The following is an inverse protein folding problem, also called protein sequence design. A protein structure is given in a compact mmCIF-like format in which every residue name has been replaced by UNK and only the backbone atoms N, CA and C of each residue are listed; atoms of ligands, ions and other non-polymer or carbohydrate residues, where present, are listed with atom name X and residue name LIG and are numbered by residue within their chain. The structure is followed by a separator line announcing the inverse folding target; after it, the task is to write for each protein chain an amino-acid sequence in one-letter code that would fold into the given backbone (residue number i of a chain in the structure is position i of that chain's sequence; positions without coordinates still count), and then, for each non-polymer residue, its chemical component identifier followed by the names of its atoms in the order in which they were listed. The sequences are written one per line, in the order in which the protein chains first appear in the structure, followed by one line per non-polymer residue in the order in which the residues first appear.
data_IF_988705797179
#
_entry.id   IF_988705797179
#
_cell.length_a   1.000
_cell.length_b   1.000
_cell.length_c   1.000
_cell.angle_alpha   90.00
_cell.angle_beta   90.00
_cell.angle_gamma   90.00
#
_symmetry.space_group_name_H-M   'P 1'
#
loop_
_entity.id
_entity.type
_entity.pdbx_description
1 polymer ?
#
# COMPACT_ATOMS: atom_id res chain seq x y z
N UNK A 1 -25.06 5.87 39.56
CA UNK A 1 -24.23 6.79 39.43
C UNK A 1 -22.86 6.52 38.59
N UNK A 2 -23.09 6.74 37.21
CA UNK A 2 -21.77 6.20 36.88
C UNK A 2 -21.05 7.58 36.64
N UNK A 3 -19.72 7.79 36.88
CA UNK A 3 -18.99 8.71 37.37
C UNK A 3 -18.40 9.13 35.36
N UNK A 4 -18.44 9.97 34.84
CA UNK A 4 -17.84 10.67 33.45
C UNK A 4 -16.33 10.72 33.59
N UNK A 5 -15.96 9.81 32.28
CA UNK A 5 -14.59 9.96 32.47
C UNK A 5 -14.17 11.23 32.01
N UNK A 6 -13.03 12.10 32.82
CA UNK A 6 -12.32 12.36 33.32
C UNK A 6 -12.12 13.18 31.59
N UNK A 7 -12.26 14.65 31.03
CA UNK A 7 -11.78 15.29 29.86
C UNK A 7 -10.60 15.35 30.08
N UNK A 8 -9.65 14.80 29.72
CA UNK A 8 -8.18 14.97 29.51
C UNK A 8 -7.81 15.86 28.69
N UNK A 9 -7.59 17.64 29.54
CA UNK A 9 -7.72 18.41 29.01
C UNK A 9 -6.16 18.65 28.04
N UNK A 10 -6.35 18.89 26.94
CA UNK A 10 -5.69 18.75 25.86
C UNK A 10 -4.62 20.28 25.88
N UNK A 11 -3.16 19.59 26.13
CA UNK A 11 -2.33 20.46 26.37
C UNK A 11 -2.41 21.45 25.41
N UNK A 12 -2.65 22.97 26.02
CA UNK A 12 -2.74 24.35 25.34
C UNK A 12 -1.55 24.37 24.59
N UNK A 13 -1.42 24.43 23.37
CA UNK A 13 -0.09 24.49 21.82
C UNK A 13 0.44 25.89 22.17
N UNK A 14 1.78 25.93 22.42
CA UNK A 14 2.35 27.35 22.86
C UNK A 14 3.07 27.90 21.14
N UNK A 15 2.97 29.06 21.55
CA UNK A 15 3.48 29.83 20.47
C UNK A 15 4.89 29.14 19.57
N UNK A 16 5.58 28.95 20.35
CA UNK A 16 6.92 28.11 20.50
C UNK A 16 6.80 27.02 19.88
N UNK A 17 5.39 25.94 20.40
CA UNK A 17 5.48 24.43 19.81
C UNK A 17 4.84 24.50 18.48
N UNK A 18 4.31 25.37 18.10
CA UNK A 18 3.76 26.06 16.38
C UNK A 18 4.76 25.76 15.75
N UNK A 19 5.42 27.02 16.09
CA UNK A 19 6.76 27.75 15.33
C UNK A 19 7.98 26.49 15.07
N UNK A 20 7.84 25.76 16.67
CA UNK A 20 8.92 24.36 15.86
C UNK A 20 8.29 23.23 15.37
N UNK A 21 7.24 23.29 15.18
CA UNK A 21 6.60 22.39 14.66
C UNK A 21 6.42 22.51 13.19
N UNK A 22 6.20 24.00 12.56
CA UNK A 22 6.01 24.01 11.56
C UNK A 22 7.35 24.16 10.66
N UNK A 23 8.68 24.45 11.59
CA UNK A 23 10.17 24.57 11.23
C UNK A 23 10.57 22.79 10.79
N UNK A 24 9.93 22.19 11.84
CA UNK A 24 10.44 20.48 11.65
C UNK A 24 9.55 19.91 10.67
N UNK A 25 8.25 20.07 10.60
CA UNK A 25 7.55 19.50 9.05
C UNK A 25 7.83 20.11 7.75
N UNK A 26 8.04 21.34 7.85
CA UNK A 26 8.48 21.72 6.39
C UNK A 26 9.90 21.34 6.22
N UNK A 27 11.08 21.50 7.12
CA UNK A 27 12.24 20.62 7.27
C UNK A 27 12.42 18.91 6.51
N UNK A 28 11.36 18.46 7.10
CA UNK A 28 10.93 17.34 6.73
C UNK A 28 10.34 17.13 5.11
N UNK A 29 9.75 18.14 5.35
CA UNK A 29 9.43 17.76 3.29
C UNK A 29 10.44 18.28 2.65
N UNK A 30 10.95 19.58 2.69
CA UNK A 30 12.17 19.81 1.94
C UNK A 30 13.50 18.33 2.08
N UNK A 31 13.41 17.55 2.51
CA UNK A 31 14.62 16.80 3.03
C UNK A 31 14.19 15.36 1.64
N UNK A 32 12.62 15.39 1.95
CA UNK A 32 11.95 13.73 1.62
C UNK A 32 11.49 14.53 -0.08
N UNK A 33 11.61 15.78 -0.23
CA UNK A 33 10.61 16.34 -1.46
C UNK A 33 11.60 15.42 -2.36
N UNK A 34 13.04 15.36 -3.50
CA UNK A 34 13.33 15.09 -4.25
C UNK A 34 12.98 13.40 -4.45
N UNK A 35 12.90 12.68 -3.23
CA UNK A 35 12.81 11.07 -3.50
C UNK A 35 11.06 10.60 -3.90
N UNK A 36 10.86 12.04 -3.78
CA UNK A 36 8.89 11.65 -4.30
C UNK A 36 8.89 12.12 -5.96
N UNK A 37 10.28 12.31 -6.62
CA UNK A 37 9.91 11.81 -8.25
C UNK A 37 10.27 10.53 -8.70
N UNK A 38 11.13 9.67 -7.80
CA UNK A 38 11.78 8.42 -7.98
C UNK A 38 11.95 7.46 -6.65
N UNK A 39 10.47 7.13 -6.09
CA UNK A 39 10.09 6.41 -5.04
C UNK A 39 11.16 4.99 -4.80
N UNK A 40 11.51 5.01 -3.72
CA UNK A 40 12.38 3.50 -3.85
C UNK A 40 11.53 2.27 -4.14
N UNK A 41 11.67 1.62 -4.57
CA UNK A 41 10.96 0.58 -5.64
C UNK A 41 11.28 -0.48 -4.31
N UNK A 42 10.09 -1.14 -3.47
CA UNK A 42 10.06 -1.71 -2.55
C UNK A 42 10.23 -3.06 -2.96
N UNK A 43 11.22 -3.94 -2.97
CA UNK A 43 11.30 -4.91 -3.18
C UNK A 43 10.35 -6.11 -2.89
N UNK A 44 9.14 -6.57 -3.35
CA UNK A 44 8.32 -7.12 -3.18
C UNK A 44 7.12 -7.57 -3.61
N UNK A 45 6.42 -5.95 -4.70
CA UNK A 45 5.54 -6.05 -5.11
C UNK A 45 5.64 -6.75 -6.88
N UNK A 46 6.25 -8.07 -6.47
CA UNK A 46 6.28 -8.42 -7.77
C UNK A 46 4.69 -9.67 -7.44
N UNK A 47 3.71 -9.42 -7.75
CA UNK A 47 2.24 -10.37 -7.51
C UNK A 47 1.36 -9.65 -8.41
N UNK A 48 1.79 -10.95 -9.56
CA UNK A 48 0.41 -10.39 -10.78
C UNK A 48 -0.77 -10.95 -10.28
N UNK A 49 -1.49 -10.10 -9.97
CA UNK A 49 -3.25 -10.05 -9.51
C UNK A 49 -4.13 -9.01 -10.80
N UNK A 50 -4.51 -9.56 -11.77
CA UNK A 50 -5.16 -8.20 -12.30
C UNK A 50 -6.04 -7.78 -11.93
N UNK A 51 -6.47 -6.56 -12.26
CA UNK A 51 -7.86 -5.83 -12.17
C UNK A 51 -7.43 -4.98 -13.51
N UNK A 52 -8.39 -5.13 -14.98
CA UNK A 52 -8.40 -4.78 -16.09
C UNK A 52 -8.99 -3.07 -15.47
N UNK A 53 -7.80 -2.32 -15.48
CA UNK A 53 -8.03 -0.85 -15.21
C UNK A 53 -7.23 0.08 -14.95
N UNK A 54 -6.44 0.23 -15.83
CA UNK A 54 -5.28 1.35 -15.73
C UNK A 54 -5.19 1.91 -14.49
N UNK A 55 -4.05 1.75 -13.64
CA UNK A 55 -3.13 2.33 -12.84
C UNK A 55 -1.87 1.70 -11.92
N UNK A 56 -0.71 2.38 -12.35
CA UNK A 56 0.28 2.00 -12.22
C UNK A 56 0.52 1.49 -10.71
N UNK A 57 0.62 0.44 -10.14
CA UNK A 57 0.84 0.83 -8.64
C UNK A 57 1.91 1.71 -8.09
N UNK A 58 1.73 2.12 -7.34
CA UNK A 58 2.98 3.13 -6.56
C UNK A 58 3.14 4.44 -7.33
N UNK A 59 2.48 4.66 -8.27
CA UNK A 59 2.95 6.43 -9.05
C UNK A 59 2.14 7.32 -8.86
N UNK A 60 0.75 6.66 -8.61
CA UNK A 60 -0.35 8.11 -9.26
C UNK A 60 -0.98 8.46 -7.33
N UNK A 61 -0.14 7.55 -6.29
CA UNK A 61 0.16 8.05 -4.93
C UNK A 61 0.81 9.23 -4.97
N UNK A 62 2.19 9.23 -5.97
CA UNK A 62 3.31 10.18 -5.78
C UNK A 62 3.17 11.46 -6.42
N UNK A 63 2.06 11.07 -7.60
CA UNK A 63 1.93 12.26 -8.34
C UNK A 63 0.83 13.34 -7.99
N UNK A 64 -0.19 12.60 -7.39
CA UNK A 64 -1.35 13.33 -6.40
C UNK A 64 -0.61 13.97 -5.05
N UNK A 65 0.42 13.19 -4.69
CA UNK A 65 1.31 13.88 -3.59
C UNK A 65 1.69 14.74 -3.83
N UNK A 66 2.67 14.89 -4.48
CA UNK A 66 3.41 16.30 -5.41
C UNK A 66 2.33 17.11 -5.35
N UNK A 67 1.34 16.97 -5.97
CA UNK A 67 0.09 18.34 -6.50
C UNK A 67 -0.47 18.94 -5.22
N UNK A 68 -1.06 18.33 -4.54
CA UNK A 68 -1.69 18.25 -2.66
C UNK A 68 -0.44 19.44 -2.33
N UNK A 69 1.35 18.58 -2.07
CA UNK A 69 1.92 19.40 -1.11
C UNK A 69 2.33 20.70 -1.60
N UNK A 70 2.26 20.86 -3.02
CA UNK A 70 2.94 22.07 -4.06
C UNK A 70 1.40 22.85 -4.03
N UNK A 71 0.42 22.53 -3.95
CA UNK A 71 -1.41 23.25 -3.72
C UNK A 71 -1.33 23.96 -2.16
N UNK A 72 -0.66 23.38 -1.32
CA UNK A 72 -0.96 23.42 -0.21
C UNK A 72 -0.21 24.33 0.91
N UNK A 73 1.18 24.36 0.38
CA UNK A 73 2.33 25.15 0.68
C UNK A 73 1.86 26.72 -0.46
N UNK A 74 1.55 26.79 -1.38
CA UNK A 74 0.79 27.64 -2.50
C UNK A 74 -0.15 28.54 -1.83
N UNK A 75 -0.96 27.72 -1.17
CA UNK A 75 -2.42 28.81 -0.46
C UNK A 75 -1.08 29.14 1.14
N UNK A 76 -0.61 28.36 1.68
CA UNK A 76 0.11 29.05 2.85
C UNK A 76 0.76 29.95 2.77
N UNK A 77 1.21 29.89 1.72
CA UNK A 77 2.40 31.36 0.96
C UNK A 77 1.21 32.31 0.98
N UNK A 78 0.47 32.71 -0.08
CA UNK A 78 -0.31 33.14 -0.68
C UNK A 78 -0.73 34.12 1.09
N UNK A 79 -1.80 32.89 1.94
CA UNK A 79 -2.81 33.27 3.00
C UNK A 79 -1.79 34.26 4.09
N UNK A 80 -0.57 34.07 3.85
CA UNK A 80 0.51 34.51 5.20
C UNK A 80 0.91 35.36 4.57
N UNK A 81 1.51 35.87 3.36
CA UNK A 81 1.69 37.17 2.74
C UNK A 81 0.14 38.06 2.76
N UNK A 82 -0.90 37.61 2.67
CA UNK A 82 -1.73 38.34 2.13
C UNK A 82 -2.24 39.40 3.70
N UNK A 83 -2.28 38.68 5.04
CA UNK A 83 -2.22 39.11 6.54
C UNK A 83 -0.59 39.54 6.43
N UNK A 84 0.48 39.94 6.00
CA UNK A 84 1.82 40.01 6.42
C UNK A 84 2.14 40.94 5.18
N UNK A 85 1.88 41.55 4.69
CA UNK A 85 2.54 42.69 3.72
C UNK A 85 3.73 42.25 3.68
N UNK A 86 4.58 42.33 4.68
CA UNK A 86 6.36 43.16 4.28
C UNK A 86 6.94 41.48 4.27
N UNK A 87 6.47 40.60 4.66
CA UNK A 87 6.85 38.91 4.80
C UNK A 87 7.66 38.88 3.62
N UNK A 88 7.72 39.04 2.49
CA UNK A 88 8.33 39.40 0.85
C UNK A 88 9.37 40.21 1.50
N UNK A 89 10.07 41.11 2.42
CA UNK A 89 10.81 41.82 2.47
C UNK A 89 12.50 40.96 2.36
N UNK A 90 13.60 41.25 1.18
CA UNK A 90 14.08 40.57 0.63
C UNK A 90 13.84 39.20 -0.37
N UNK A 91 12.84 38.81 -0.91
CA UNK A 91 12.15 38.02 -2.13
C UNK A 91 11.93 38.61 -3.17
N UNK A 92 12.38 38.93 -4.21
CA UNK A 92 11.96 39.30 -5.11
C UNK A 92 10.84 38.84 -5.78
N UNK A 93 10.81 37.29 -5.75
CA UNK A 93 9.17 37.08 -6.09
C UNK A 93 9.90 34.93 -5.73
N UNK A 94 8.61 34.80 -5.33
CA UNK A 94 8.25 33.25 -4.71
C UNK A 94 8.01 32.15 -5.87
N UNK A 95 8.45 31.09 -6.40
CA UNK A 95 7.27 30.53 -7.32
C UNK A 95 6.97 29.18 -6.74
N UNK A 96 5.72 29.27 -5.99
CA UNK A 96 4.97 28.58 -5.34
C UNK A 96 5.26 26.82 -5.88
N UNK A 97 5.35 26.62 -7.22
CA UNK A 97 5.76 25.56 -7.69
C UNK A 97 7.10 25.04 -7.05
N UNK A 98 8.17 25.94 -6.44
CA UNK A 98 9.50 25.60 -5.99
C UNK A 98 8.82 25.48 -4.56
N UNK A 99 8.62 24.36 -4.51
CA UNK A 99 8.76 23.23 -2.97
C UNK A 99 9.84 23.75 -2.10
N UNK A 100 10.91 23.50 -2.66
CA UNK A 100 11.88 23.65 -1.67
C UNK A 100 12.29 25.16 -1.17
N UNK A 101 11.99 25.95 -1.98
CA UNK A 101 12.28 27.19 -2.03
C UNK A 101 11.13 28.04 -0.88
N UNK A 102 10.04 27.60 -0.89
CA UNK A 102 8.67 27.54 -0.81
C UNK A 102 9.03 27.35 1.16
N UNK A 103 9.13 26.35 1.31
CA UNK A 103 9.58 25.97 2.57
C UNK A 103 10.77 26.41 3.29
N UNK A 104 11.43 26.69 2.44
CA UNK A 104 12.61 27.77 3.53
C UNK A 104 12.03 29.30 3.59
N UNK A 105 10.98 29.86 2.68
CA UNK A 105 10.31 30.98 2.97
C UNK A 105 9.61 31.07 4.12
N UNK A 106 8.46 29.89 4.08
CA UNK A 106 7.85 29.55 5.04
C UNK A 106 8.53 29.59 6.71
N UNK A 107 9.76 28.67 6.42
CA UNK A 107 10.41 28.60 7.37
C UNK A 107 11.74 29.63 8.34
N UNK A 108 11.69 30.68 7.72
CA UNK A 108 12.28 32.24 7.93
C UNK A 108 11.39 32.76 8.72
N UNK A 109 9.41 32.50 8.22
CA UNK A 109 8.83 33.34 8.78
C UNK A 109 8.28 32.20 10.30
N UNK A 110 9.09 31.45 10.65
CA UNK A 110 8.36 30.61 11.60
C UNK A 110 8.17 31.38 13.01
N UNK A 111 8.74 32.46 13.89
CA UNK A 111 8.23 33.31 14.72
C UNK A 111 6.96 33.86 14.76
N UNK A 112 6.72 34.44 13.87
CA UNK A 112 5.68 34.85 13.07
C UNK A 112 4.33 34.32 12.75
N UNK A 113 4.63 32.68 12.14
CA UNK A 113 3.33 31.80 11.87
C UNK A 113 3.20 31.23 13.29
N UNK A 114 4.29 30.77 14.36
CA UNK A 114 4.17 30.73 15.24
C UNK A 114 3.16 31.51 16.49
N UNK A 115 2.58 32.92 16.26
CA UNK A 115 1.64 33.82 16.71
C UNK A 115 0.70 33.83 15.76
N UNK A 116 0.64 33.79 14.39
CA UNK A 116 -0.42 33.62 13.56
C UNK A 116 -1.58 32.87 13.57
N UNK A 117 -3.24 33.83 14.08
CA UNK A 117 -4.14 32.94 14.29
C UNK A 117 -4.53 31.56 13.08
N UNK A 118 -3.79 31.47 12.14
CA UNK A 118 -3.91 30.07 11.11
C UNK A 118 -2.64 29.14 11.36
N UNK A 119 -1.36 29.72 12.29
CA UNK A 119 -0.54 28.72 12.13
C UNK A 119 -0.54 27.40 13.26
N UNK A 120 -1.38 27.42 14.31
CA UNK A 120 -1.74 26.02 14.15
C UNK A 120 -2.43 25.13 13.27
N UNK A 121 -3.32 25.34 12.43
CA UNK A 121 -3.92 25.09 11.35
C UNK A 121 -2.79 24.31 10.83
N UNK A 122 -1.92 25.35 10.02
CA UNK A 122 -1.01 25.25 9.02
C UNK A 122 -0.20 24.00 9.35
N UNK A 123 -0.06 23.72 10.62
CA UNK A 123 0.91 23.03 11.30
C UNK A 123 0.48 21.51 11.16
N UNK A 124 -1.22 21.71 11.90
CA UNK A 124 -1.64 20.34 11.02
C UNK A 124 -1.91 19.87 9.86
N UNK A 125 -1.94 20.35 9.05
CA UNK A 125 -1.86 20.01 7.66
C UNK A 125 -0.61 19.33 7.26
N UNK A 126 0.60 20.60 7.52
CA UNK A 126 1.84 20.24 7.45
C UNK A 126 2.54 18.95 7.95
N UNK A 127 1.93 18.55 9.23
CA UNK A 127 2.35 17.45 9.88
C UNK A 127 2.03 15.74 8.85
N UNK A 128 0.84 16.01 8.43
CA UNK A 128 -0.14 15.21 7.45
C UNK A 128 0.81 15.69 6.48
N UNK A 129 0.87 16.10 5.31
CA UNK A 129 2.02 16.07 3.97
C UNK A 129 3.31 15.78 4.17
N UNK A 130 3.98 16.28 5.37
CA UNK A 130 5.44 15.75 5.87
C UNK A 130 5.40 14.39 6.30
N UNK A 131 4.55 13.79 6.95
CA UNK A 131 4.37 12.10 7.11
C UNK A 131 4.19 11.44 5.87
N UNK A 132 3.34 12.17 5.41
CA UNK A 132 3.22 11.06 3.56
C UNK A 132 4.57 11.13 2.74
N UNK A 133 4.79 12.54 2.45
CA UNK A 133 6.06 12.59 2.37
C UNK A 133 7.71 11.59 2.34
N UNK A 134 7.22 12.34 3.61
CA UNK A 134 8.62 10.94 4.17
C UNK A 134 8.20 9.07 4.45
N UNK A 135 6.82 8.76 4.11
CA UNK A 135 6.38 7.64 3.85
C UNK A 135 6.69 7.13 2.55
N UNK A 136 6.53 8.06 1.47
CA UNK A 136 6.85 7.61 0.06
C UNK A 136 8.24 7.77 0.06
N UNK A 137 8.66 8.57 0.38
CA UNK A 137 10.44 8.78 -0.21
C UNK A 137 11.08 7.45 0.89
N UNK A 138 10.62 6.84 2.09
CA UNK A 138 11.22 5.91 2.81
C UNK A 138 10.28 5.41 3.12
N UNK A 139 10.29 4.30 1.88
CA UNK A 139 8.70 3.17 2.16
C UNK A 139 9.14 2.40 3.53
N UNK A 140 8.29 2.33 4.84
CA UNK A 140 8.95 1.03 5.46
C UNK A 140 8.91 -0.43 5.02
N UNK A 141 9.98 -0.71 5.10
CA UNK A 141 10.32 -2.09 4.60
C UNK A 141 9.00 -2.90 5.41
N UNK A 142 8.28 -3.40 5.09
CA UNK A 142 7.09 -4.62 5.50
C UNK A 142 7.97 -5.53 5.23
N UNK A 143 8.30 -5.82 6.32
CA UNK A 143 9.51 -7.56 6.81
C UNK A 143 8.48 -8.45 6.74
N UNK A 144 6.72 -7.94 6.31
CA UNK A 144 5.99 -9.30 6.55
C UNK A 144 5.32 -9.16 4.84
N UNK A 145 5.03 -10.42 4.39
CA UNK A 145 4.41 -11.07 3.05
C UNK A 145 3.03 -11.49 3.44
N UNK A 146 2.26 -10.64 2.45
CA UNK A 146 0.87 -11.73 2.54
C UNK A 146 0.45 -12.84 1.99
N UNK A 147 0.29 -14.16 2.32
CA UNK A 147 -0.01 -15.25 2.50
C UNK A 147 -1.08 -15.57 1.80
N UNK A 148 -2.39 -14.79 2.02
CA UNK A 148 -3.62 -14.85 1.47
C UNK A 148 -4.60 -14.62 2.47
N UNK A 149 -5.79 -15.33 2.49
CA UNK A 149 -6.74 -14.92 3.29
C UNK A 149 -7.58 -16.11 4.23
N UNK A 150 -7.34 -15.97 5.63
CA UNK A 150 -7.92 -17.25 6.25
C UNK A 150 -9.71 -17.07 6.42
N UNK A 151 -10.09 -18.31 6.99
CA UNK A 151 -11.71 -18.84 6.92
C UNK A 151 -12.29 -17.58 7.22
N UNK A 152 -11.78 -16.67 8.52
CA UNK A 152 -12.53 -15.55 9.09
C UNK A 152 -12.59 -14.22 8.63
N UNK A 153 -11.75 -14.48 7.56
CA UNK A 153 -11.42 -13.20 6.75
C UNK A 153 -10.38 -11.98 6.85
N UNK A 154 -9.62 -12.25 7.82
CA UNK A 154 -8.28 -11.50 7.87
C UNK A 154 -7.29 -12.37 6.77
N UNK A 155 -6.47 -11.41 6.34
CA UNK A 155 -5.31 -11.13 5.50
C UNK A 155 -4.35 -11.87 6.63
N UNK A 156 -3.47 -13.00 6.07
CA UNK A 156 -2.55 -13.42 6.75
C UNK A 156 -1.27 -13.43 6.40
N UNK A 157 -0.16 -12.77 7.17
CA UNK A 157 1.17 -12.50 6.93
C UNK A 157 2.30 -12.81 7.77
N UNK A 158 2.87 -13.25 6.36
CA UNK A 158 4.18 -13.85 6.88
C UNK A 158 5.84 -13.08 7.71
N UNK A 159 6.32 -13.05 8.22
CA UNK A 159 7.97 -12.19 8.41
C UNK A 159 9.20 -13.01 7.34
N UNK A 160 9.31 -11.94 6.69
CA UNK A 160 10.03 -12.76 5.68
C UNK A 160 11.59 -13.38 6.48
N UNK A 161 11.56 -12.67 7.66
CA UNK A 161 12.95 -13.59 8.10
C UNK A 161 12.87 -14.53 9.47
N UNK A 162 11.40 -14.59 9.62
CA UNK A 162 11.24 -15.80 10.65
C UNK A 162 9.76 -16.36 10.27
N UNK A 163 9.64 -17.17 9.60
CA UNK A 163 8.46 -18.13 9.47
C UNK A 163 7.80 -18.93 10.46
N UNK A 164 8.48 -19.27 11.50
CA UNK A 164 8.31 -20.72 12.40
C UNK A 164 6.51 -20.73 13.06
N UNK A 165 6.19 -19.46 13.22
CA UNK A 165 4.80 -19.76 13.65
C UNK A 165 4.13 -18.47 13.39
N UNK A 166 3.19 -18.61 11.86
CA UNK A 166 2.64 -17.69 11.47
C UNK A 166 0.89 -17.66 12.31
N UNK A 167 0.05 -16.29 12.38
CA UNK A 167 -0.82 -16.19 13.53
C UNK A 167 -1.60 -15.14 12.31
N UNK A 168 -3.17 -15.75 12.14
CA UNK A 168 -4.08 -15.34 12.01
C UNK A 168 -4.12 -14.04 13.45
N UNK A 169 -4.46 -12.52 13.07
CA UNK A 169 -5.04 -11.59 13.93
C UNK A 169 -6.26 -11.77 14.13
N UNK A 170 -7.03 -12.27 13.29
CA UNK A 170 -9.00 -12.09 13.38
C UNK A 170 -9.06 -13.58 14.04
N UNK A 171 -8.99 -15.03 13.63
CA UNK A 171 -9.42 -15.94 14.52
C UNK A 171 -8.20 -16.44 15.94
N UNK A 172 -7.26 -15.85 15.45
CA UNK A 172 -5.86 -16.84 16.36
C UNK A 172 -5.17 -18.16 16.43
N UNK A 173 -5.91 -18.36 14.74
CA UNK A 173 -5.45 -19.52 14.59
C UNK A 173 -3.84 -19.72 14.29
N UNK A 174 -3.17 -20.68 14.71
CA UNK A 174 -1.34 -20.20 14.13
C UNK A 174 -0.63 -21.54 13.84
N UNK A 175 -0.37 -21.61 12.35
CA UNK A 175 -0.22 -22.49 12.00
C UNK A 175 1.59 -21.82 11.33
N UNK A 176 2.45 -23.16 10.42
CA UNK A 176 3.83 -22.58 9.43
C UNK A 176 3.01 -22.05 8.35
N UNK A 177 4.26 -22.12 7.66
CA UNK A 177 3.86 -21.14 5.94
C UNK A 177 3.42 -22.51 5.48
N UNK A 178 3.55 -23.75 5.42
CA UNK A 178 3.13 -24.60 4.76
C UNK A 178 1.72 -25.19 5.26
N UNK A 179 1.88 -25.09 6.62
CA UNK A 179 -0.22 -25.16 7.36
C UNK A 179 -0.64 -24.07 7.04
N UNK A 180 -0.57 -22.76 6.30
CA UNK A 180 -1.43 -21.40 6.13
C UNK A 180 -1.35 -21.66 4.30
N UNK A 181 -0.44 -22.17 4.12
CA UNK A 181 -0.54 -22.34 2.45
C UNK A 181 -1.93 -23.37 2.27
N UNK A 182 -1.96 -24.53 3.04
CA UNK A 182 -2.78 -25.57 2.80
C UNK A 182 -4.06 -24.79 3.37
N UNK A 183 -4.11 -24.25 4.58
CA UNK A 183 -5.52 -23.67 4.67
C UNK A 183 -6.29 -22.64 3.83
N UNK A 184 -5.37 -21.84 2.99
CA UNK A 184 -5.16 -21.05 2.63
C UNK A 184 -5.66 -21.45 1.18
N UNK A 185 -4.55 -22.53 0.80
CA UNK A 185 -5.14 -23.04 -0.75
C UNK A 185 -6.34 -24.40 -0.88
N UNK A 186 -6.63 -24.59 0.55
CA UNK A 186 -7.24 -25.79 0.82
C UNK A 186 -8.18 -26.22 2.12
N UNK A 187 -9.86 -25.62 2.01
CA UNK A 187 -10.48 -26.64 1.76
C UNK A 187 -11.44 -27.05 0.04
N UNK A 188 -10.49 -27.73 -0.37
CA UNK A 188 -10.97 -28.00 -2.02
C UNK A 188 -11.67 -29.52 -1.74
N UNK A 189 -12.81 -29.82 -1.65
CA UNK A 189 -13.76 -30.47 -2.23
C UNK A 189 -12.93 -31.12 -3.79
N UNK A 190 -12.62 -32.60 -3.60
CA UNK A 190 -12.52 -32.91 -5.78
C UNK A 190 -13.28 -32.42 -6.48
N UNK A 191 -13.11 -31.69 -7.32
CA UNK A 191 -14.01 -31.20 -8.55
C UNK A 191 -13.64 -31.82 -9.72
N UNK A 192 -15.20 -31.77 -10.42
CA UNK A 192 -15.09 -32.50 -11.99
C UNK A 192 -14.50 -31.27 -12.58
N UNK A 193 -14.04 -31.86 -14.16
CA UNK A 193 -13.96 -30.99 -15.07
C UNK A 193 -14.58 -29.86 -15.39
N UNK A 194 -15.88 -29.90 -15.63
CA UNK A 194 -16.70 -28.75 -16.01
C UNK A 194 -16.42 -27.62 -14.66
N UNK A 195 -16.64 -28.30 -13.30
CA UNK A 195 -16.55 -27.17 -12.17
C UNK A 195 -14.96 -26.87 -12.72
N UNK A 196 -13.91 -27.31 -13.01
CA UNK A 196 -12.39 -26.76 -13.38
C UNK A 196 -12.82 -25.88 -14.20
N UNK A 197 -13.03 -25.36 -15.46
CA UNK A 197 -13.40 -24.63 -15.66
C UNK A 197 -13.74 -23.45 -15.55
N UNK A 198 -14.75 -23.16 -14.82
CA UNK A 198 -14.82 -22.13 -13.81
C UNK A 198 -13.52 -21.41 -12.94
N UNK A 199 -13.57 -22.41 -12.53
CA UNK A 199 -12.64 -21.75 -11.48
C UNK A 199 -10.89 -21.25 -12.01
N UNK A 200 -10.84 -21.81 -12.87
CA UNK A 200 -9.38 -21.83 -13.58
C UNK A 200 -9.54 -20.40 -13.90
N UNK A 201 -11.18 -20.11 -14.53
CA UNK A 201 -10.87 -18.69 -15.11
C UNK A 201 -11.19 -17.36 -13.84
N UNK A 202 -11.86 -17.96 -13.34
CA UNK A 202 -11.95 -16.57 -12.08
C UNK A 202 -11.00 -16.79 -11.23
N UNK A 203 -10.04 -17.36 -11.00
CA UNK A 203 -8.78 -17.23 -10.16
C UNK A 203 -7.54 -17.16 -10.57
N UNK A 204 -6.99 -17.71 -11.99
CA UNK A 204 -6.16 -17.49 -12.81
C UNK A 204 -6.04 -17.03 -13.95
N UNK A 205 -7.63 -16.14 -14.80
CA UNK A 205 -7.83 -15.69 -15.48
C UNK A 205 -7.22 -16.60 -16.62
N UNK A 206 -7.41 -17.63 -16.70
CA UNK A 206 -6.81 -18.25 -18.01
C UNK A 206 -8.25 -19.25 -18.67
N UNK A 207 -8.46 -18.72 -19.78
CA UNK A 207 -9.69 -19.54 -20.86
C UNK A 207 -9.46 -20.31 -21.14
N UNK A 208 -10.00 -21.55 -20.74
CA UNK A 208 -9.44 -22.60 -20.94
C UNK A 208 -11.00 -23.58 -21.46
N UNK A 209 -10.90 -24.34 -22.29
CA UNK A 209 -12.21 -25.42 -22.92
C UNK A 209 -12.29 -26.86 -21.65
N UNK A 210 -13.39 -27.19 -21.31
CA UNK A 210 -13.80 -28.33 -20.76
C UNK A 210 -13.18 -29.55 -22.22
N UNK A 211 -13.13 -29.09 -23.09
CA UNK A 211 -12.44 -30.52 -23.90
C UNK A 211 -10.79 -30.59 -24.24
N UNK A 212 -10.35 -29.34 -23.54
CA UNK A 212 -8.60 -29.57 -23.69
C UNK A 212 -8.50 -29.67 -22.15
N UNK A 213 -9.09 -29.77 -21.31
CA UNK A 213 -8.71 -29.88 -19.74
C UNK A 213 -9.15 -31.80 -20.10
N UNK A 214 -10.26 -31.93 -20.65
CA UNK A 214 -10.18 -33.73 -20.64
C UNK A 214 -9.02 -34.31 -21.92
N UNK A 215 -8.50 -33.41 -22.62
CA UNK A 215 -8.06 -33.83 -23.28
C UNK A 215 -6.19 -33.63 -22.73
N UNK A 216 -5.80 -32.90 -21.74
CA UNK A 216 -4.85 -33.09 -21.00
C UNK A 216 -4.78 -34.08 -19.47
N UNK A 217 -6.20 -34.33 -18.95
CA UNK A 217 -5.96 -35.78 -18.60
C UNK A 217 -5.90 -37.02 -19.22
N UNK A 218 -6.36 -36.64 -20.20
CA UNK A 218 -6.10 -38.08 -21.07
C UNK A 218 -4.50 -38.68 -21.59
N UNK A 219 -4.13 -37.27 -21.93
CA UNK A 219 -2.63 -37.33 -22.18
C UNK A 219 -1.71 -37.17 -20.66
N UNK A 220 -2.19 -37.87 -20.14
CA UNK A 220 -1.57 -38.02 -18.35
C UNK A 220 -0.79 -36.96 -17.53
N UNK A 221 -1.35 -35.42 -17.98
CA UNK A 221 -0.78 -34.24 -17.63
C UNK A 221 -0.83 -33.84 -16.18
N UNK A 222 -2.44 -34.47 -15.57
CA UNK A 222 -2.86 -34.24 -14.63
C UNK A 222 -3.69 -35.65 -13.93
N UNK A 223 -4.03 -36.07 -12.99
CA UNK A 223 -4.14 -37.22 -12.39
C UNK A 223 -6.11 -36.97 -11.54
N UNK A 224 -6.30 -38.19 -12.05
CA UNK A 224 -7.86 -37.89 -11.22
C UNK A 224 -7.30 -38.48 -9.63
N UNK A 225 -8.24 -38.06 -8.66
CA UNK A 225 -8.75 -38.14 -7.54
C UNK A 225 -9.05 -39.24 -6.77
N UNK A 226 -10.33 -39.60 -7.98
CA UNK A 226 -11.26 -40.55 -8.21
C UNK A 226 -11.32 -41.31 -9.27
N UNK A 227 -11.68 -42.78 -9.51
CA UNK A 227 -11.42 -43.12 -10.75
C UNK A 227 -12.79 -43.62 -11.03
N UNK A 228 -13.74 -42.77 -10.47
CA UNK A 228 -15.53 -43.59 -10.45
C UNK A 228 -15.80 -42.64 -12.15
N UNK A 229 -17.49 -43.12 -11.84
CA UNK A 229 -18.21 -43.19 -13.41
C UNK A 229 -17.81 -41.28 -13.97
N UNK A 230 -17.71 -40.61 -12.42
CA UNK A 230 -17.52 -39.04 -12.87
C UNK A 230 -16.28 -38.36 -11.85
N UNK A 231 -14.81 -39.01 -13.17
CA UNK A 231 -13.89 -38.69 -12.37
C UNK A 231 -13.90 -36.82 -11.48
N UNK A 232 -12.80 -36.98 -10.07
CA UNK A 232 -12.78 -35.40 -9.45
C UNK A 232 -11.53 -35.89 -9.43
N UNK A 233 -10.26 -34.05 -9.66
CA UNK A 233 -9.78 -34.19 -9.87
C UNK A 233 -9.45 -32.89 -8.48
N UNK A 234 -8.26 -33.15 -8.04
CA UNK A 234 -7.32 -32.22 -6.90
C UNK A 234 -7.66 -31.13 -7.52
N UNK A 235 -7.89 -29.72 -7.17
CA UNK A 235 -7.36 -28.67 -8.21
C UNK A 235 -6.45 -28.65 -7.79
N UNK A 236 -5.08 -28.38 -6.77
CA UNK A 236 -3.79 -28.78 -6.70
C UNK A 236 -3.23 -29.09 -8.13
N UNK A 237 -3.30 -30.63 -8.09
CA UNK A 237 -2.87 -30.85 -9.08
C UNK A 237 -2.93 -30.68 -10.77
N UNK A 238 -4.16 -29.74 -11.23
CA UNK A 238 -4.43 -29.12 -12.09
C UNK A 238 -4.13 -27.73 -12.21
N UNK A 239 -3.78 -27.20 -11.38
CA UNK A 239 -3.22 -25.79 -11.25
C UNK A 239 -1.58 -25.89 -11.39
N UNK A 240 -0.87 -27.03 -10.50
CA UNK A 240 0.34 -27.15 -10.74
C UNK A 240 0.91 -27.64 -12.41
N UNK A 241 0.33 -28.17 -13.05
CA UNK A 241 0.53 -28.70 -13.79
C UNK A 241 -0.24 -27.48 -15.42
N UNK A 242 -0.99 -26.79 -14.86
CA UNK A 242 -1.00 -25.43 -15.52
C UNK A 242 0.22 -24.46 -15.50
N UNK A 243 0.69 -23.74 -14.32
CA UNK A 243 1.61 -23.47 -13.98
C UNK A 243 3.10 -23.90 -14.68
N UNK A 244 3.21 -25.16 -14.55
CA UNK A 244 4.05 -25.80 -15.60
C UNK A 244 4.28 -26.18 -16.97
N UNK A 245 3.14 -25.93 -17.53
CA UNK A 245 2.89 -25.82 -19.10
C UNK A 245 3.35 -24.37 -19.18
N UNK A 246 2.49 -23.36 -18.82
CA UNK A 246 2.82 -21.95 -18.97
C UNK A 246 4.20 -21.48 -18.70
N UNK A 247 5.17 -22.03 -17.86
CA UNK A 247 6.66 -21.75 -18.01
C UNK A 247 7.37 -22.79 -18.89
N UNK A 248 6.79 -23.69 -19.71
CA UNK A 248 7.53 -24.19 -20.40
C UNK A 248 7.14 -23.75 -21.92
N UNK A 249 6.19 -22.97 -22.16
CA UNK A 249 5.99 -22.10 -23.26
C UNK A 249 6.98 -21.08 -23.15
N UNK A 250 6.71 -20.27 -22.28
CA UNK A 250 7.61 -19.37 -21.84
C UNK A 250 9.07 -19.44 -21.68
N UNK A 251 9.59 -20.34 -21.59
CA UNK A 251 10.95 -20.90 -21.68
C UNK A 251 11.55 -21.79 -23.63
N UNK A 252 10.37 -22.06 -24.12
CA UNK A 252 10.83 -22.10 -25.34
C UNK A 252 10.83 -21.51 -26.52
N UNK A 253 10.50 -20.22 -26.17
CA UNK A 253 10.50 -18.84 -27.38
C UNK A 253 11.49 -18.43 -26.83
#
# INVERSE_FOLDING_TARGET
MTAHPDHLEQPTLTPTDITDGIRRELATIRRHWPHTFDPPRTAGTGGSHGVPGTRFPGNDTAISLRAEVTRDLAFWVHAFVDDHPDALDGWDTIDALDVERTCRFLSQQGDDLGTWDAGNRMWDELQTLAREVRDIAAPKVRDTIPLGECDCGTVVRAKAHDPGNIKCRGCGTTDTIDGWTLRIVGHHEPVTIPQLVPLLHQRMGIVISERQLRRWHQAGRFAATSEGSTPRFDRRDVFAALAYLEHRESAGA
#
